data_IF_901232686619
#
_entry.id   IF_901232686619
#
_cell.length_a   1.000
_cell.length_b   1.000
_cell.length_c   1.000
_cell.angle_alpha   90.00
_cell.angle_beta   90.00
_cell.angle_gamma   90.00
#
_symmetry.space_group_name_H-M   'P 1'
#
loop_
_entity.id
_entity.type
_entity.pdbx_description
1 polymer ?
#
# COMPACT_ATOMS: atom_id res chain seq x y z
N UNK A 1 6.46 7.62 28.95
CA UNK A 1 5.64 7.15 27.60
C UNK A 1 5.56 7.96 27.11
N UNK A 2 6.06 7.97 25.50
CA UNK A 2 5.77 9.09 24.49
C UNK A 2 4.63 8.37 23.81
N UNK A 3 3.72 9.73 23.06
CA UNK A 3 2.89 9.31 22.10
C UNK A 3 3.42 8.42 21.45
N UNK A 4 4.44 8.18 20.96
CA UNK A 4 5.33 7.48 20.18
C UNK A 4 5.20 6.07 20.53
N UNK A 5 5.91 5.98 21.95
CA UNK A 5 5.84 4.73 22.42
C UNK A 5 4.18 4.02 22.91
N UNK A 6 3.55 4.77 23.27
CA UNK A 6 1.88 4.48 23.32
C UNK A 6 0.91 3.63 22.13
N UNK A 7 1.87 4.39 20.94
CA UNK A 7 1.13 4.36 19.81
C UNK A 7 1.87 2.65 19.42
N UNK A 8 2.72 2.34 19.74
CA UNK A 8 3.87 0.81 18.99
C UNK A 8 3.52 0.11 19.99
N UNK A 9 3.57 -0.06 21.54
CA UNK A 9 2.65 -0.98 22.31
C UNK A 9 1.48 -1.48 21.99
N UNK A 10 0.26 -0.11 21.67
CA UNK A 10 -0.96 -0.81 21.10
C UNK A 10 -0.99 -1.14 19.66
N UNK A 11 0.07 -1.19 18.97
CA UNK A 11 -0.28 -1.63 17.73
C UNK A 11 -0.09 -2.82 18.26
N UNK A 12 1.28 -3.35 18.64
CA UNK A 12 1.91 -4.40 19.06
C UNK A 12 0.64 -5.50 19.77
N UNK A 13 0.59 -5.14 20.93
CA UNK A 13 -0.83 -5.70 21.51
C UNK A 13 -2.28 -5.89 20.42
N UNK A 14 -2.39 -5.11 20.27
CA UNK A 14 -3.89 -5.62 18.83
C UNK A 14 -3.21 -6.38 18.13
N UNK A 15 -1.65 -6.87 17.16
CA UNK A 15 -1.47 -7.75 16.27
C UNK A 15 -1.29 -8.98 17.14
N UNK A 16 -0.95 -9.07 18.11
CA UNK A 16 -0.61 -10.38 19.39
C UNK A 16 -2.15 -10.88 19.43
N UNK A 17 -3.00 -10.61 18.87
CA UNK A 17 -4.38 -10.91 19.07
C UNK A 17 -5.26 -10.21 20.41
N UNK A 18 -4.77 -9.27 20.70
CA UNK A 18 -5.63 -8.68 21.77
C UNK A 18 -6.46 -7.37 21.29
N UNK A 19 -7.83 -7.27 22.22
CA UNK A 19 -8.33 -6.21 21.78
C UNK A 19 -8.16 -5.12 21.37
N UNK A 20 -8.71 -4.37 20.34
CA UNK A 20 -8.62 -3.35 19.49
C UNK A 20 -8.48 -2.10 20.47
N UNK A 21 -6.87 -1.28 20.71
CA UNK A 21 -7.00 -0.14 21.31
C UNK A 21 -7.20 1.34 20.56
N UNK A 22 -7.73 2.03 21.80
CA UNK A 22 -8.39 3.52 21.04
C UNK A 22 -6.82 3.89 20.46
N UNK A 23 -6.97 4.85 19.58
CA UNK A 23 -6.37 5.73 18.18
C UNK A 23 -5.32 6.72 19.08
N UNK A 24 -4.00 6.42 19.91
CA UNK A 24 -3.71 7.68 19.77
C UNK A 24 -3.62 9.38 19.35
N UNK A 25 -3.20 10.17 19.73
CA UNK A 25 -3.11 11.41 19.25
C UNK A 25 -1.55 11.51 19.17
N UNK A 26 -1.05 11.44 17.92
CA UNK A 26 0.15 12.26 17.13
C UNK A 26 0.26 13.45 16.94
N UNK A 27 1.55 13.96 17.39
CA UNK A 27 1.66 15.23 17.00
C UNK A 27 2.05 15.85 15.44
N UNK A 28 2.61 15.32 14.63
CA UNK A 28 2.03 15.66 13.45
C UNK A 28 2.83 13.84 12.43
N UNK A 29 3.02 14.29 11.61
CA UNK A 29 3.53 12.70 10.46
C UNK A 29 4.89 12.33 10.65
N UNK A 30 5.83 13.09 11.35
CA UNK A 30 7.33 12.78 11.78
C UNK A 30 7.03 11.57 12.91
N UNK A 31 6.04 12.02 13.83
CA UNK A 31 5.75 11.08 15.04
C UNK A 31 4.84 9.98 15.10
N UNK A 32 4.32 10.14 13.45
CA UNK A 32 3.29 8.80 12.48
C UNK A 32 4.38 7.64 12.16
N UNK A 33 5.52 8.33 11.29
CA UNK A 33 6.34 7.66 10.55
C UNK A 33 7.54 6.77 12.17
N UNK A 34 7.83 7.66 12.47
CA UNK A 34 8.37 7.42 13.92
C UNK A 34 8.22 6.10 14.99
N UNK A 35 6.77 5.99 14.27
CA UNK A 35 5.89 4.94 15.33
C UNK A 35 6.02 3.97 14.51
N UNK A 36 5.91 3.51 13.32
CA UNK A 36 5.49 2.93 11.81
C UNK A 36 6.76 1.69 11.87
N UNK A 37 8.18 3.22 12.11
CA UNK A 37 9.79 2.57 11.51
C UNK A 37 9.60 1.18 13.51
N UNK A 38 9.39 2.09 14.44
CA UNK A 38 9.56 1.27 15.14
C UNK A 38 8.76 0.20 15.87
N UNK A 39 7.50 0.45 15.27
CA UNK A 39 6.87 -1.00 15.26
C UNK A 39 7.49 -1.93 14.47
N UNK A 40 7.84 -1.88 12.71
CA UNK A 40 8.69 -2.47 12.48
C UNK A 40 9.73 -2.84 12.81
N UNK A 41 10.89 -2.15 13.31
CA UNK A 41 11.67 -3.12 14.38
C UNK A 41 11.83 -3.71 15.49
N UNK A 42 10.18 -3.50 16.48
CA UNK A 42 9.83 -3.97 17.53
C UNK A 42 9.25 -5.60 16.91
N UNK A 43 8.54 -5.95 15.87
CA UNK A 43 8.00 -6.90 14.92
C UNK A 43 8.79 -8.08 14.20
N UNK A 44 10.11 -7.15 13.83
CA UNK A 44 11.59 -7.65 13.43
C UNK A 44 10.88 -8.31 11.93
N UNK A 45 10.07 -7.24 11.12
CA UNK A 45 9.48 -7.51 9.80
C UNK A 45 10.53 -7.26 8.73
N UNK A 46 11.58 -6.32 8.72
CA UNK A 46 13.03 -6.77 7.57
C UNK A 46 13.80 -7.04 8.07
N UNK A 47 14.32 -7.49 9.50
CA UNK A 47 15.63 -7.68 9.26
C UNK A 47 16.44 -6.49 9.45
N UNK A 48 17.49 -6.55 8.59
CA UNK A 48 19.07 -5.72 8.62
C UNK A 48 18.49 -5.67 6.92
N UNK A 49 17.36 -5.88 6.34
CA UNK A 49 17.06 -5.44 4.81
C UNK A 49 16.77 -4.55 4.71
N UNK A 50 16.69 -3.60 3.19
CA UNK A 50 15.73 -2.70 2.78
C UNK A 50 14.53 -2.96 2.52
N UNK A 51 12.96 -2.41 3.05
CA UNK A 51 11.96 -2.92 2.53
C UNK A 51 12.05 -2.46 0.94
N UNK A 52 11.02 -3.90 0.41
CA UNK A 52 10.56 -3.99 -0.75
C UNK A 52 9.55 -4.45 -1.21
N UNK A 53 8.45 -3.63 -0.50
CA UNK A 53 7.13 -3.69 -0.88
C UNK A 53 6.58 -2.38 -0.22
N UNK A 54 6.03 -1.33 -0.69
CA UNK A 54 5.42 -0.57 -0.15
C UNK A 54 3.74 0.27 -0.98
N UNK A 55 3.80 0.95 0.20
CA UNK A 55 2.13 1.57 -0.48
C UNK A 55 2.52 3.04 -0.63
N UNK A 56 2.52 3.56 -1.56
CA UNK A 56 2.31 4.92 -1.20
C UNK A 56 1.11 5.72 -2.57
N UNK A 57 0.17 7.21 -1.35
CA UNK A 57 -0.83 7.70 -2.00
C UNK A 57 -1.24 8.37 -1.49
N UNK A 58 -2.22 9.96 -1.96
CA UNK A 58 -2.52 10.66 -1.15
C UNK A 58 -4.32 10.72 -2.04
N UNK A 59 -4.84 11.07 -1.47
CA UNK A 59 -6.46 11.56 -2.47
C UNK A 59 -6.60 12.16 -3.24
N UNK A 60 -5.44 13.23 -3.63
CA UNK A 60 -5.13 14.39 -4.73
C UNK A 60 -3.68 14.53 -4.79
N UNK A 61 -3.21 15.25 -5.75
CA UNK A 61 -2.27 15.89 -6.74
C UNK A 61 -1.69 16.67 -5.43
N UNK A 62 -2.52 17.63 -4.70
CA UNK A 62 -2.29 18.70 -3.85
C UNK A 62 -2.29 18.01 -2.22
N UNK A 63 -2.47 17.52 -2.43
CA UNK A 63 -2.31 16.34 -1.00
C UNK A 63 -0.69 16.08 -0.66
N UNK A 64 -0.64 16.28 0.81
CA UNK A 64 0.93 15.24 0.75
C UNK A 64 0.51 13.70 1.00
N UNK A 65 1.20 13.13 -0.11
CA UNK A 65 1.03 11.75 -0.04
C UNK A 65 1.78 11.17 1.17
N UNK A 66 1.46 9.89 1.52
CA UNK A 66 1.88 9.25 2.48
C UNK A 66 2.24 7.18 2.17
N UNK A 67 3.46 7.18 3.05
CA UNK A 67 3.90 5.96 2.54
C UNK A 67 4.10 5.04 3.55
N UNK A 68 4.04 4.07 3.19
CA UNK A 68 4.51 2.89 4.59
C UNK A 68 4.87 1.41 3.36
N UNK A 69 6.17 1.12 4.29
CA UNK A 69 6.36 0.01 3.89
C UNK A 69 6.18 -1.06 4.14
N UNK A 70 5.75 -2.30 3.23
CA UNK A 70 4.71 -3.24 3.80
C UNK A 70 5.72 -4.75 4.18
N UNK A 71 4.55 -4.71 5.80
CA UNK A 71 5.78 -6.47 6.06
C UNK A 71 5.19 -7.54 5.12
N UNK A 72 6.59 -8.62 4.75
CA UNK A 72 6.85 -9.58 3.60
C UNK A 72 5.56 -10.41 3.63
N UNK A 73 5.23 -10.80 5.19
CA UNK A 73 4.85 -11.78 5.48
C UNK A 73 3.30 -11.68 4.87
N UNK A 74 2.89 -10.21 4.56
CA UNK A 74 1.47 -9.48 3.88
C UNK A 74 1.28 -9.64 2.56
N UNK A 75 2.35 -10.01 1.94
CA UNK A 75 2.57 -10.00 0.61
C UNK A 75 1.98 -10.90 -0.30
N UNK A 76 1.28 -11.23 -1.01
CA UNK A 76 1.08 -12.50 -1.44
C UNK A 76 1.01 -12.88 -3.12
N UNK A 77 1.51 -14.09 -3.95
CA UNK A 77 1.33 -13.72 -5.42
C UNK A 77 0.03 -13.96 -5.64
N UNK A 78 -0.70 -13.82 -6.49
CA UNK A 78 -2.10 -14.15 -7.34
C UNK A 78 -1.98 -15.38 -8.10
N UNK A 79 -3.13 -16.19 -7.93
CA UNK A 79 -3.90 -16.33 -7.22
C UNK A 79 -3.84 -16.42 -5.39
N UNK A 80 -4.07 -16.05 -4.67
CA UNK A 80 -4.08 -15.99 -3.16
C UNK A 80 -5.09 -16.27 -2.53
N UNK A 81 -4.36 -16.98 -0.77
CA UNK A 81 -5.72 -17.67 0.17
C UNK A 81 -5.87 -16.92 1.29
N UNK A 82 -6.04 -16.08 1.94
CA UNK A 82 -5.50 -15.67 2.97
C UNK A 82 -5.64 -16.88 4.35
N UNK A 83 -6.67 -17.65 3.49
CA UNK A 83 -7.01 -18.58 5.21
C UNK A 83 -7.17 -18.19 6.60
N UNK A 84 -6.54 -18.47 7.32
CA UNK A 84 -6.79 -17.40 8.94
C UNK A 84 -6.07 -16.73 9.46
N UNK A 85 -5.24 -15.59 8.23
CA UNK A 85 -5.30 -14.34 8.37
C UNK A 85 -6.04 -13.34 9.07
N UNK A 86 -5.59 -12.65 9.96
CA UNK A 86 -6.31 -12.33 11.04
C UNK A 86 -7.13 -10.96 10.55
N UNK A 87 -7.62 -10.84 9.41
CA UNK A 87 -8.30 -9.77 8.84
C UNK A 87 -9.49 -9.22 9.99
N UNK A 88 -9.84 -7.84 10.20
CA UNK A 88 -11.14 -8.01 11.07
C UNK A 88 -12.06 -7.03 10.34
N UNK A 89 -11.73 -6.49 8.94
CA UNK A 89 -12.33 -5.57 8.16
C UNK A 89 -12.50 -6.23 6.57
N UNK A 90 -11.32 -6.70 6.29
CA UNK A 90 -11.23 -6.95 4.42
C UNK A 90 -11.89 -6.06 3.75
N UNK A 91 -11.38 -4.91 3.98
CA UNK A 91 -11.57 -3.33 2.84
C UNK A 91 -10.42 -3.72 1.38
N UNK A 92 -11.46 -3.65 0.56
CA UNK A 92 -10.90 -4.06 -0.72
C UNK A 92 -10.62 -2.61 -1.39
N UNK A 93 -9.16 -2.57 -1.52
CA UNK A 93 -8.70 -1.76 -2.81
C UNK A 93 -8.17 -2.50 -3.89
N UNK A 94 -8.47 -1.78 -5.35
CA UNK A 94 -7.77 -2.14 -6.37
C UNK A 94 -7.03 -1.12 -6.96
N UNK A 95 -5.73 -1.56 -7.25
CA UNK A 95 -4.69 -0.81 -7.19
C UNK A 95 -3.58 -1.45 -8.87
N UNK A 96 -3.04 -0.54 -9.05
CA UNK A 96 -1.73 -0.71 -10.33
C UNK A 96 -0.14 -0.68 -9.24
N UNK A 97 0.06 -1.66 -9.05
CA UNK A 97 1.96 -1.86 -8.36
C UNK A 97 2.96 -1.31 -9.13
N UNK A 98 3.50 -0.66 -9.13
CA UNK A 98 4.48 -0.38 -9.93
C UNK A 98 6.00 -0.83 -9.37
N UNK A 99 6.91 -1.91 -10.10
CA UNK A 99 7.93 -2.20 -9.80
C UNK A 99 9.33 -1.74 -10.39
N UNK A 100 10.32 -1.45 -10.07
CA UNK A 100 11.69 -0.77 -10.15
C UNK A 100 12.42 -1.67 -11.29
N UNK A 101 13.20 -0.92 -12.06
CA UNK A 101 14.25 -1.84 -13.17
C UNK A 101 15.65 -1.52 -12.21
N UNK A 102 15.58 -0.30 -11.94
CA UNK A 102 16.78 -0.08 -10.95
C UNK A 102 17.26 0.58 -9.40
N UNK A 103 18.26 0.42 -9.25
CA UNK A 103 17.99 0.79 -7.73
C UNK A 103 18.23 2.59 -7.39
N UNK A 104 17.78 2.97 -6.52
CA UNK A 104 17.75 4.40 -6.70
C UNK A 104 18.16 4.56 -4.77
N UNK A 105 19.19 5.57 -5.08
CA UNK A 105 19.94 5.86 -3.63
C UNK A 105 18.97 7.48 -3.65
N UNK A 106 19.34 8.14 -2.31
CA UNK A 106 18.73 9.70 -2.11
C UNK A 106 19.14 10.55 -2.77
N UNK A 107 20.34 10.62 -3.66
CA UNK A 107 20.75 11.69 -4.58
C UNK A 107 19.95 11.65 -5.98
N UNK A 108 19.36 10.33 -6.50
CA UNK A 108 18.86 10.28 -7.41
C UNK A 108 17.28 10.55 -6.79
N UNK A 109 16.72 10.25 -6.09
CA UNK A 109 15.49 10.75 -5.51
C UNK A 109 15.21 11.54 -5.20
N UNK A 110 16.04 12.58 -5.16
CA UNK A 110 16.23 14.29 -4.69
C UNK A 110 16.05 15.09 -5.89
N UNK A 111 16.03 14.36 -6.89
CA UNK A 111 16.36 14.86 -8.65
C UNK A 111 15.28 14.29 -9.64
N UNK A 112 14.15 13.77 -9.20
CA UNK A 112 13.35 12.90 -9.91
C UNK A 112 12.00 13.99 -9.63
N UNK A 113 12.02 14.07 -11.24
CA UNK A 113 10.49 15.07 -11.78
C UNK A 113 9.71 13.58 -12.24
N UNK A 114 8.66 13.45 -12.77
CA UNK A 114 7.41 12.19 -13.35
C UNK A 114 8.39 11.88 -14.55
N UNK A 115 9.15 12.36 -15.37
CA UNK A 115 9.80 12.18 -16.24
C UNK A 115 10.79 11.06 -15.83
N UNK A 116 11.54 11.57 -14.97
CA UNK A 116 12.89 10.81 -14.73
C UNK A 116 12.38 9.58 -13.66
N UNK A 117 11.29 9.82 -13.05
CA UNK A 117 10.59 8.44 -12.32
C UNK A 117 10.07 7.18 -13.08
N UNK A 118 9.44 7.59 -14.62
CA UNK A 118 8.59 6.77 -15.22
C UNK A 118 9.77 5.63 -16.30
N UNK A 119 11.05 6.56 -15.86
CA UNK A 119 12.21 5.74 -16.46
C UNK A 119 12.38 4.49 -15.76
N UNK A 120 12.19 4.68 -14.57
CA UNK A 120 12.63 3.87 -13.52
C UNK A 120 11.64 2.46 -13.32
N UNK A 121 10.59 2.74 -13.56
CA UNK A 121 9.42 1.47 -14.09
C UNK A 121 9.84 0.84 -15.09
N UNK A 122 10.41 -0.49 -14.49
CA UNK A 122 10.14 -1.91 -15.63
C UNK A 122 8.92 -2.41 -15.36
N UNK A 123 7.89 -2.77 -14.73
CA UNK A 123 6.83 -3.32 -14.73
C UNK A 123 5.83 -3.12 -14.17
N UNK A 124 4.68 -3.34 -14.72
CA UNK A 124 3.39 -2.89 -13.93
C UNK A 124 2.39 -4.36 -13.65
N UNK A 125 1.51 -4.38 -12.46
CA UNK A 125 0.96 -5.34 -12.50
C UNK A 125 -0.27 -5.29 -11.70
N UNK A 126 -1.49 -5.93 -11.80
CA UNK A 126 -2.58 -5.79 -10.70
C UNK A 126 -2.35 -5.84 -9.47
N UNK A 127 -2.63 -4.88 -8.47
CA UNK A 127 -2.93 -5.21 -7.02
C UNK A 127 -4.29 -4.69 -6.26
N UNK A 128 -4.46 -6.36 -5.31
CA UNK A 128 -5.30 -5.79 -4.46
C UNK A 128 -4.88 -5.22 -2.96
N UNK A 129 -5.21 -4.01 -2.45
CA UNK A 129 -4.99 -4.10 -1.38
C UNK A 129 -6.26 -4.83 -0.02
N UNK A 130 -5.43 -4.86 0.84
CA UNK A 130 -6.90 -5.53 1.86
C UNK A 130 -6.22 -4.95 2.37
N UNK A 131 -7.17 -3.55 2.81
CA UNK A 131 -7.64 -2.88 3.85
C UNK A 131 -8.24 -3.08 5.34
N UNK A 132 -7.52 -2.81 6.88
CA UNK A 132 -7.64 -3.30 7.81
C UNK A 132 -7.07 -3.05 8.97
N UNK A 133 -7.51 -2.87 10.37
CA UNK A 133 -7.36 -1.89 10.88
C UNK A 133 -7.13 -2.24 12.36
N UNK A 134 -6.00 -2.26 13.58
CA UNK A 134 -5.61 -2.10 14.66
C UNK A 134 -6.47 -1.52 15.35
N UNK A 135 -7.18 -0.35 15.22
CA UNK A 135 -7.60 0.92 16.35
C UNK A 135 -8.54 0.61 16.30
N UNK A 136 -9.65 0.97 17.69
CA UNK A 136 -11.53 0.36 17.93
C UNK A 136 -12.06 1.47 16.64
N UNK A 137 -11.57 2.30 16.94
CA UNK A 137 -11.93 3.52 15.65
C UNK A 137 -12.06 3.23 14.14
N UNK A 138 -11.54 2.23 13.85
CA UNK A 138 -11.07 1.38 12.75
C UNK A 138 -10.56 2.45 12.05
N UNK A 139 -11.18 2.13 10.39
CA UNK A 139 -11.21 3.21 9.62
C UNK A 139 -11.38 4.77 9.75
N UNK A 140 -12.51 5.33 11.09
CA UNK A 140 -12.30 6.32 11.44
C UNK A 140 -10.92 6.75 12.42
N UNK A 141 -10.23 5.88 12.61
CA UNK A 141 -9.13 6.09 13.18
C UNK A 141 -8.33 7.72 12.80
N UNK A 142 -8.06 8.89 13.38
CA UNK A 142 -7.36 10.39 13.08
C UNK A 142 -6.03 9.56 11.93
N UNK A 143 -5.99 10.10 10.86
CA UNK A 143 -5.33 9.99 9.36
C UNK A 143 -3.42 10.18 10.40
N UNK A 144 -2.90 9.98 11.43
CA UNK A 144 -2.27 9.98 12.38
C UNK A 144 -1.54 8.66 12.65
N UNK A 145 -2.66 8.24 13.21
CA UNK A 145 -2.85 6.66 13.69
C UNK A 145 -2.83 5.99 12.75
N UNK A 146 -3.54 5.96 11.84
CA UNK A 146 -3.56 5.27 10.39
C UNK A 146 -1.67 5.29 9.71
N UNK A 147 -1.32 6.46 9.81
CA UNK A 147 0.01 6.25 8.96
C UNK A 147 1.01 5.55 10.34
N UNK A 148 0.33 5.04 11.47
CA UNK A 148 1.40 4.61 12.42
C UNK A 148 1.31 3.47 12.23
N UNK A 149 -0.35 2.65 11.67
CA UNK A 149 -0.61 1.60 11.72
C UNK A 149 -0.53 0.96 10.02
N UNK A 150 0.90 0.97 9.45
CA UNK A 150 1.41 1.29 8.16
C UNK A 150 -0.22 1.50 7.30
N UNK A 151 -0.19 2.84 7.16
CA UNK A 151 -1.61 3.42 6.86
C UNK A 151 -2.54 2.01 6.80
N UNK A 152 -2.94 1.65 7.38
CA UNK A 152 -4.26 0.62 7.68
C UNK A 152 -3.93 -0.41 6.60
N UNK A 153 -2.77 -1.25 6.74
CA UNK A 153 -2.73 -2.45 5.63
C UNK A 153 -2.76 -3.83 6.14
N UNK A 154 -3.45 -4.48 5.66
CA UNK A 154 -3.79 -5.80 5.86
C UNK A 154 -2.75 -6.67 5.22
N UNK A 155 -2.84 -6.69 4.22
CA UNK A 155 -2.92 -7.70 3.21
C UNK A 155 -2.53 -6.93 1.70
N UNK A 156 -1.40 -7.25 0.88
CA UNK A 156 -1.33 -7.12 -0.53
C UNK A 156 -1.23 -8.50 -1.51
N UNK A 157 -2.01 -8.26 -2.75
CA UNK A 157 -2.02 -9.47 -3.42
C UNK A 157 -1.60 -8.63 -4.67
N UNK A 158 -0.53 -9.83 -5.21
CA UNK A 158 0.08 -9.30 -6.59
C UNK A 158 -0.31 -9.84 -8.23
N UNK A 159 -0.50 -9.61 -8.94
CA UNK A 159 -1.10 -10.40 -10.16
C UNK A 159 -0.05 -10.33 -10.89
N UNK A 160 0.29 -10.98 -12.22
CA UNK A 160 1.47 -10.92 -13.05
C UNK A 160 1.67 -9.85 -13.36
N UNK A 161 3.08 -10.06 -13.46
CA UNK A 161 4.20 -8.51 -14.49
C UNK A 161 3.82 -8.59 -15.49
N UNK A 162 3.53 -7.07 -16.18
CA UNK A 162 3.53 -7.01 -17.90
C UNK A 162 4.65 -5.71 -17.81
N UNK A 163 5.40 -5.38 -18.82
CA UNK A 163 6.28 -4.65 -19.38
C UNK A 163 5.58 -3.59 -18.93
N UNK A 164 5.90 -2.16 -18.46
CA UNK A 164 6.00 -0.86 -18.39
C UNK A 164 5.28 -0.31 -19.84
N UNK A 165 4.26 0.22 -19.75
CA UNK A 165 3.55 1.11 -20.93
C UNK A 165 4.12 2.81 -20.62
N UNK A 166 4.53 3.14 -20.97
CA UNK A 166 4.72 4.85 -20.38
C UNK A 166 4.12 5.51 -20.99
N UNK A 167 3.75 5.03 -21.95
CA UNK A 167 2.65 5.24 -23.40
C UNK A 167 1.34 5.80 -22.76
N UNK A 168 0.67 4.72 -21.72
CA UNK A 168 -0.62 4.71 -21.17
C UNK A 168 -1.17 5.56 -20.92
N UNK A 169 -2.52 5.80 -21.48
CA UNK A 169 -3.52 6.46 -21.09
C UNK A 169 -4.15 6.29 -19.80
N UNK A 170 -3.46 6.56 -18.67
CA UNK A 170 -4.44 6.28 -17.55
C UNK A 170 -5.76 6.95 -17.40
N UNK A 171 -5.97 7.93 -18.07
CA UNK A 171 -7.91 8.46 -18.44
C UNK A 171 -8.54 7.49 -18.58
N UNK A 172 -8.06 6.81 -19.44
CA UNK A 172 -9.03 5.73 -20.19
C UNK A 172 -9.13 4.24 -19.55
N UNK A 173 -7.94 4.05 -18.40
CA UNK A 173 -8.02 2.86 -18.27
C UNK A 173 -9.43 1.89 -17.10
N UNK A 174 -10.05 0.52 -17.68
CA UNK A 174 -10.72 0.11 -17.55
C UNK A 174 -10.11 -0.78 -15.61
N UNK A 175 -10.80 -0.27 -14.81
CA UNK A 175 -10.94 -1.68 -13.68
C UNK A 175 -12.68 -2.35 -13.50
N UNK A 176 -11.87 -3.19 -13.41
CA UNK A 176 -13.46 -3.86 -13.04
C UNK A 176 -12.88 -4.97 -11.56
N UNK A 177 -13.88 -4.63 -10.55
CA UNK A 177 -14.28 -5.41 -9.50
C UNK A 177 -14.90 -5.88 -9.22
N UNK A 178 -14.72 -7.42 -8.99
CA UNK A 178 -16.02 -8.78 -8.56
C UNK A 178 -15.60 -9.28 -7.09
N UNK A 179 -16.63 -9.11 -6.21
CA UNK A 179 -16.39 -9.41 -4.82
C UNK A 179 -17.98 -10.67 -4.75
N UNK A 180 -17.31 -11.98 -4.25
CA UNK A 180 -18.55 -12.85 -4.01
C UNK A 180 -19.08 -13.07 -5.35
N UNK A 181 -20.38 -13.12 -5.26
CA UNK A 181 -21.58 -13.39 -5.90
C UNK A 181 -21.66 -11.90 -6.14
N UNK A 182 -21.59 -11.17 -6.49
CA UNK A 182 -21.76 -9.94 -6.72
C UNK A 182 -21.85 -9.64 -8.21
N UNK A 183 -22.84 -8.52 -8.35
CA UNK A 183 -22.24 -7.94 -9.72
C UNK A 183 -20.68 -7.30 -10.13
N UNK A 184 -20.19 -7.39 -10.96
CA UNK A 184 -18.91 -6.67 -11.68
C UNK A 184 -18.79 -5.97 -11.50
N UNK A 185 -18.04 -4.49 -10.68
CA UNK A 185 -18.24 -3.05 -10.62
C UNK A 185 -17.51 -2.57 -11.28
N UNK A 186 -17.20 -1.58 -12.36
CA UNK A 186 -16.47 -1.28 -13.45
C UNK A 186 -16.26 0.50 -13.06
N UNK A 187 -15.01 0.74 -13.29
CA UNK A 187 -14.30 2.24 -13.27
C UNK A 187 -13.37 2.67 -14.18
N UNK A 188 -13.42 3.43 -14.41
CA UNK A 188 -12.73 4.10 -15.30
C UNK A 188 -12.04 5.42 -15.30
N UNK A 189 -10.77 5.25 -14.90
CA UNK A 189 -9.60 7.13 -15.06
C UNK A 189 -10.09 6.88 -14.15
N UNK A 190 -10.20 6.55 -12.53
CA UNK A 190 -11.07 7.07 -11.69
C UNK A 190 -9.47 7.09 -10.52
N UNK A 191 -8.22 6.43 -11.13
CA UNK A 191 -7.24 6.96 -9.98
C UNK A 191 -6.82 8.44 -9.49
N UNK A 192 -6.97 8.54 -8.38
CA UNK A 192 -6.94 9.81 -7.43
C UNK A 192 -5.72 10.92 -8.02
N UNK A 193 -4.53 10.80 -8.33
CA UNK A 193 -3.50 11.22 -9.11
C UNK A 193 -3.70 11.40 -10.68
N UNK A 194 -4.41 11.01 -11.02
CA UNK A 194 -4.71 10.17 -12.41
C UNK A 194 -3.63 9.66 -12.64
N UNK A 195 -2.29 9.23 -12.43
CA UNK A 195 -1.14 8.84 -12.85
C UNK A 195 -0.45 7.93 -11.87
N UNK A 196 -0.42 6.76 -11.67
CA UNK A 196 0.72 5.96 -10.98
C UNK A 196 1.86 6.13 -11.04
N UNK A 197 2.41 6.60 -11.64
CA UNK A 197 3.94 7.06 -11.69
C UNK A 197 4.02 8.78 -10.46
N UNK A 198 3.05 9.37 -10.58
CA UNK A 198 3.20 10.70 -9.38
C UNK A 198 3.44 10.01 -8.31
N UNK A 199 3.18 9.33 -7.59
CA UNK A 199 3.60 8.76 -6.13
C UNK A 199 5.23 8.68 -6.19
N UNK A 200 5.88 8.21 -7.14
CA UNK A 200 6.78 7.54 -7.22
C UNK A 200 8.21 8.60 -6.62
N UNK A 201 8.39 9.97 -7.22
CA UNK A 201 9.09 10.45 -6.49
C UNK A 201 9.26 11.00 -5.22
N UNK A 202 7.98 10.98 -4.76
CA UNK A 202 7.56 11.57 -3.13
C UNK A 202 7.98 9.88 -2.30
N UNK A 203 7.39 8.74 -2.87
CA UNK A 203 7.77 7.86 -2.17
C UNK A 203 9.63 7.04 -1.88
N UNK A 204 10.18 7.71 -3.27
CA UNK A 204 11.49 7.58 -3.07
C UNK A 204 12.39 8.35 -2.47
N UNK A 205 12.16 9.51 -2.35
CA UNK A 205 12.72 10.37 -1.15
C UNK A 205 12.24 10.33 -0.24
N UNK A 206 11.57 9.80 0.20
CA UNK A 206 10.86 9.08 1.55
C UNK A 206 11.63 8.11 1.95
N UNK A 207 11.75 6.56 1.21
CA UNK A 207 12.13 5.17 1.40
C UNK A 207 13.85 5.72 1.42
N UNK A 208 14.67 6.79 0.41
CA UNK A 208 16.14 6.55 0.76
C UNK A 208 16.32 7.69 2.03
N UNK A 209 15.54 8.52 2.93
CA UNK A 209 15.68 9.84 3.58
C UNK A 209 17.04 9.62 4.39
N UNK A 210 16.58 8.27 5.17
CA UNK A 210 18.03 7.59 5.89
C UNK A 210 19.21 7.17 5.55
N UNK A 211 19.30 7.05 4.26
CA UNK A 211 20.78 7.03 3.45
C UNK A 211 20.69 5.56 2.72
N UNK A 212 19.13 4.86 2.86
CA UNK A 212 19.16 3.58 2.21
C UNK A 212 19.10 4.14 0.43
N UNK A 213 19.24 2.75 0.37
CA UNK A 213 18.91 2.55 -1.54
C UNK A 213 17.63 1.62 -1.87
N UNK A 214 17.15 2.10 -2.69
CA UNK A 214 15.88 0.90 -2.94
C UNK A 214 16.44 0.16 -4.37
N UNK A 215 16.06 -0.92 -3.42
CA UNK A 215 16.68 -2.24 -4.75
C UNK A 215 15.75 -1.79 -5.63
N UNK A 216 16.68 -2.26 -7.10
CA UNK A 216 15.98 -2.77 -7.77
C UNK A 216 14.67 -3.85 -7.85
N UNK A 217 13.88 -4.05 -8.44
CA UNK A 217 12.66 -4.96 -8.18
C UNK A 217 11.65 -4.66 -6.94
N UNK A 218 12.08 -3.35 -6.25
CA UNK A 218 10.99 -3.12 -5.20
C UNK A 218 9.66 -2.52 -6.12
N UNK A 219 8.76 -2.94 -5.26
CA UNK A 219 7.20 -2.84 -5.76
C UNK A 219 6.51 -1.44 -4.88
N UNK A 220 6.04 -0.87 -5.30
CA UNK A 220 4.93 -0.14 -5.02
C UNK A 220 3.33 -0.27 -5.24
N UNK A 221 2.61 -0.05 -4.69
CA UNK A 221 1.01 -0.03 -5.15
C UNK A 221 0.86 1.53 -4.92
N UNK A 222 -0.16 2.29 -5.05
CA UNK A 222 -0.48 3.08 -6.09
C UNK A 222 -1.43 4.37 -5.58
N UNK A 223 -2.46 3.48 -5.14
CA UNK A 223 -3.92 4.18 -4.63
C UNK A 223 -4.84 3.75 -5.28
N UNK A 224 -6.29 4.14 -4.90
CA UNK A 224 -6.94 3.12 -5.46
C UNK A 224 -7.90 3.49 -6.56
N UNK A 225 -8.03 2.84 -7.19
CA UNK A 225 -8.88 3.25 -8.55
C UNK A 225 -10.34 2.38 -8.24
N UNK A 226 -11.45 1.98 -7.37
CA UNK A 226 -12.57 1.64 -6.84
C UNK A 226 -13.27 2.07 -5.84
N UNK A 227 -11.88 3.38 -4.65
CA UNK A 227 -12.52 3.76 -3.37
C UNK A 227 -12.30 1.82 -2.49
N UNK A 228 -12.55 2.98 -1.68
CA UNK A 228 -12.72 1.34 -0.92
C UNK A 228 -14.19 0.66 -1.05
N UNK A 229 -13.92 -0.77 -1.29
CA UNK A 229 -15.05 -1.60 -1.41
C UNK A 229 -14.74 -2.35 -0.11
N UNK A 230 -15.94 -3.54 0.41
CA UNK A 230 -15.57 -4.19 1.41
C UNK A 230 -16.44 -5.90 1.40
N UNK A 231 -15.21 -6.84 1.26
CA UNK A 231 -15.50 -8.16 1.77
C UNK A 231 -15.79 -8.83 2.55
N UNK A 232 -16.22 -9.85 2.52
CA UNK A 232 -16.71 -10.96 3.66
C UNK A 232 -15.46 -11.92 3.78
N UNK A 233 -16.00 -13.00 5.06
CA UNK A 233 -15.19 -13.82 5.28
C UNK A 233 -15.41 -14.94 4.13
N UNK A 234 -14.73 -16.09 3.35
CA UNK A 234 -15.23 -16.54 1.96
C UNK A 234 -15.71 -16.07 0.90
N UNK A 235 -15.55 -14.81 0.70
CA UNK A 235 -15.82 -14.28 -0.17
C UNK A 235 -14.52 -14.26 -1.11
N UNK A 236 -14.62 -14.87 -2.70
CA UNK A 236 -13.33 -14.56 -3.63
C UNK A 236 -13.27 -12.72 -4.61
N UNK A 237 -12.70 -12.60 -4.07
CA UNK A 237 -12.43 -10.92 -4.66
C UNK A 237 -11.73 -11.25 -6.29
N UNK A 238 -11.96 -10.30 -7.19
CA UNK A 238 -11.24 -10.67 -8.22
C UNK A 238 -11.34 -8.94 -9.26
N UNK A 239 -9.95 -8.85 -9.51
CA UNK A 239 -9.64 -7.31 -9.76
C UNK A 239 -9.28 -7.66 -11.37
N UNK A 240 -9.55 -7.03 -11.87
CA UNK A 240 -9.47 -6.56 -13.77
C UNK A 240 -8.69 -5.34 -13.57
N UNK A 241 -7.38 -4.93 -14.67
CA UNK A 241 -7.26 -4.10 -14.91
C UNK A 241 -6.83 -4.43 -17.13
N UNK A 242 -7.71 -4.00 -17.69
CA UNK A 242 -7.87 -3.87 -19.27
C UNK A 242 -6.08 -3.53 -19.34
N UNK A 243 -5.63 -4.14 -20.33
CA UNK A 243 -4.38 -4.39 -20.92
C UNK A 243 -3.21 -4.88 -19.97
N UNK A 244 -3.58 -4.76 -18.18
CA UNK A 244 -2.25 -5.00 -17.21
C UNK A 244 -2.42 -6.38 -16.56
N UNK A 245 -3.93 -6.92 -16.48
CA UNK A 245 -4.21 -8.29 -16.21
C UNK A 245 -5.19 -8.65 -15.05
N UNK A 246 -4.95 -9.33 -14.33
CA UNK A 246 -5.74 -9.37 -13.43
C UNK A 246 -5.42 -10.48 -11.82
N UNK A 247 -5.65 -9.82 -11.10
CA UNK A 247 -5.63 -10.34 -9.64
C UNK A 247 -6.70 -11.33 -9.16
N UNK A 248 -6.27 -11.96 -8.24
CA UNK A 248 -7.81 -12.97 -7.07
C UNK A 248 -6.94 -13.20 -5.67
N UNK A 249 -8.29 -13.38 -4.44
CA UNK A 249 -7.75 -13.58 -3.73
C UNK A 249 -9.24 -14.05 -3.29
N UNK A 250 -9.40 -15.61 -2.58
CA UNK A 250 -10.10 -16.22 -1.34
C UNK A 250 -9.74 -15.39 0.22
N UNK A 251 -10.82 -15.26 0.66
CA UNK A 251 -10.39 -14.35 2.01
C UNK A 251 -11.88 -14.99 2.95
#
# INVERSE_FOLDING_TARGET
MTDIELAVARLRQAREGHSAPSAPELADAAAGYAAQEQLARELGWFGDSVPRFWKSGGPSREAVAFHAALPPAGVWASPAHAGDWPFTLRGIEAEVALRLGEPVDAQRAATLDLEGARLLVEAMGVSIEIVDSRWAERLQANRLAKLADVLSHGALVLGPWVAFDAQRDWSDQLCRVRIGAQAPQVFRGTHPVADPVFVLSAWLRHATRHGAVVPAGSVVTTGTWCGLLHAQHGDEVEVTFERIGLASVQL
#
